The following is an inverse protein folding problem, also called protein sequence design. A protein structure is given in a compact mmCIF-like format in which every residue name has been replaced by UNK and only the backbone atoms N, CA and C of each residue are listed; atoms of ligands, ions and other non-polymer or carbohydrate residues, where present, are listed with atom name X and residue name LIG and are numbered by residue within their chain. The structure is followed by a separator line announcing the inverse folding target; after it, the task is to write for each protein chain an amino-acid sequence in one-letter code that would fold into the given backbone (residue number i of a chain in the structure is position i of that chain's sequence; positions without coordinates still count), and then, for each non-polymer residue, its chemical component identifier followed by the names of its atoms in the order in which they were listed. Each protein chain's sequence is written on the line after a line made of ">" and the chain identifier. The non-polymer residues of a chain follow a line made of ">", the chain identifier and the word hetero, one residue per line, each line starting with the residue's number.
data_IF_008287455045
#
_entry.id   IF_008287455045
#
_cell.length_a   1.000
_cell.length_b   1.000
_cell.length_c   1.000
_cell.angle_alpha   90.00
_cell.angle_beta   90.00
_cell.angle_gamma   90.00
#
_symmetry.space_group_name_H-M   'P 1'
#
loop_
_entity.id
_entity.type
_entity.pdbx_description
1 polymer ?
#
# COMPACT_ATOMS: atom_id res chain seq x y z
N UNK A 1 13.75 -5.28 10.05
CA UNK A 1 13.16 -6.09 8.89
C UNK A 1 13.60 -5.10 7.60
N UNK A 2 14.38 -6.24 7.39
CA UNK A 2 15.22 -5.18 5.70
C UNK A 2 14.41 -5.45 4.57
N UNK A 3 13.85 -4.04 4.45
CA UNK A 3 13.20 -3.45 3.13
C UNK A 3 13.97 -3.49 1.92
N UNK A 4 13.01 -4.40 0.32
CA UNK A 4 13.50 -4.01 -0.77
C UNK A 4 12.07 -3.07 -1.40
N UNK A 5 13.24 -2.09 -1.94
CA UNK A 5 11.71 -1.18 -2.60
C UNK A 5 11.83 -0.85 -3.90
N UNK A 6 10.89 -1.26 -4.86
CA UNK A 6 10.86 -1.23 -6.40
C UNK A 6 10.78 -0.22 -6.98
N UNK A 7 10.70 0.33 -7.83
CA UNK A 7 9.65 1.56 -8.87
C UNK A 7 9.15 1.01 -9.78
N UNK A 8 8.02 0.57 -9.86
CA UNK A 8 7.19 0.12 -11.10
C UNK A 8 6.40 1.05 -12.12
N UNK A 9 6.72 1.09 -12.84
CA UNK A 9 6.10 2.33 -14.10
C UNK A 9 4.55 1.42 -14.79
N UNK A 10 3.58 2.52 -14.80
CA UNK A 10 2.54 1.49 -15.80
C UNK A 10 2.75 2.04 -17.37
N UNK A 11 2.94 1.48 -17.99
CA UNK A 11 3.31 1.07 -19.57
C UNK A 11 1.46 1.08 -19.97
N UNK A 12 0.75 1.25 -19.25
CA UNK A 12 -0.87 1.17 -20.28
C UNK A 12 -1.78 1.66 -18.79
N UNK A 13 -2.89 2.38 -19.04
CA UNK A 13 -3.83 2.13 -17.73
C UNK A 13 -3.85 0.64 -17.35
N UNK A 14 -4.68 0.42 -16.05
CA UNK A 14 -4.93 -0.85 -15.66
C UNK A 14 -5.72 -0.83 -14.61
N UNK A 15 -6.75 -2.15 -14.72
CA UNK A 15 -7.37 -2.21 -14.15
C UNK A 15 -7.24 -3.03 -12.22
N UNK A 16 -7.80 -2.43 -11.67
CA UNK A 16 -7.56 -3.05 -10.35
C UNK A 16 -9.34 -3.47 -9.37
N UNK A 17 -10.06 -4.44 -9.55
CA UNK A 17 -10.84 -4.70 -9.53
C UNK A 17 -10.87 -5.26 -7.88
N UNK A 18 -11.50 -4.29 -7.25
CA UNK A 18 -11.99 -4.59 -5.47
C UNK A 18 -12.62 -6.56 -5.35
N UNK A 19 -12.57 -6.94 -6.17
CA UNK A 19 -13.21 -8.67 -6.10
C UNK A 19 -12.82 -9.52 -7.00
N UNK A 20 -13.12 -10.70 -7.29
CA UNK A 20 -12.52 -11.53 -8.20
C UNK A 20 -14.19 -11.44 -8.81
N UNK A 21 -15.08 -10.98 -8.84
CA UNK A 21 -16.36 -11.08 -9.50
C UNK A 21 -15.99 -10.76 -10.94
N UNK A 22 -16.71 -11.27 -12.09
CA UNK A 22 -17.17 -11.07 -13.04
C UNK A 22 -18.57 -10.44 -13.80
N UNK A 23 -19.08 -10.95 -12.76
CA UNK A 23 -20.42 -9.73 -13.13
C UNK A 23 -21.03 -9.39 -11.93
N UNK A 24 -21.69 -8.12 -12.32
CA UNK A 24 -22.38 -7.34 -11.20
C UNK A 24 -21.56 -5.80 -11.35
N UNK A 25 -21.48 -4.92 -10.39
CA UNK A 25 -21.42 -3.57 -10.36
C UNK A 25 -19.98 -3.92 -9.55
N UNK A 26 -18.85 -3.74 -10.28
CA UNK A 26 -17.34 -4.27 -10.27
C UNK A 26 -17.05 -3.18 -9.36
N UNK A 27 -16.85 -2.87 -8.34
CA UNK A 27 -15.62 -1.69 -7.26
C UNK A 27 -14.25 -1.92 -8.05
N UNK A 28 -14.24 -0.68 -8.25
CA UNK A 28 -12.84 -0.88 -8.78
C UNK A 28 -11.87 -0.77 -7.34
N UNK A 29 -10.13 -0.80 -7.61
CA UNK A 29 -9.58 -0.04 -6.25
C UNK A 29 -8.78 1.15 -6.56
N UNK A 30 -8.44 2.18 -5.36
CA UNK A 30 -8.14 3.59 -5.95
C UNK A 30 -6.93 3.35 -5.37
N UNK A 31 -6.17 1.73 -4.95
CA UNK A 31 -4.62 1.63 -4.77
C UNK A 31 -4.03 0.35 -5.35
N UNK A 32 -3.11 -0.06 -5.68
CA UNK A 32 -2.39 -1.11 -5.94
C UNK A 32 -2.04 -2.11 -4.50
N UNK A 33 -2.74 -3.23 -4.18
CA UNK A 33 -2.61 -4.38 -3.24
C UNK A 33 -1.19 -4.89 -3.37
N UNK A 34 -0.40 -5.06 -2.13
CA UNK A 34 0.76 -6.18 -2.44
C UNK A 34 0.35 -7.69 -3.10
N UNK A 35 -0.72 -8.67 -2.99
CA UNK A 35 -1.24 -8.83 -3.66
C UNK A 35 -0.97 -9.48 -5.21
N UNK A 36 -0.94 -7.90 -5.92
CA UNK A 36 -0.72 -7.74 -7.11
C UNK A 36 0.56 -8.65 -7.44
N UNK A 37 1.70 -7.64 -7.01
CA UNK A 37 2.88 -7.93 -6.98
C UNK A 37 3.59 -9.63 -6.32
N UNK A 38 2.63 -9.97 -5.37
CA UNK A 38 2.80 -11.06 -5.13
C UNK A 38 2.39 -12.10 -6.37
N UNK A 39 1.30 -11.72 -7.05
CA UNK A 39 0.85 -12.40 -8.25
C UNK A 39 1.97 -12.14 -9.45
N UNK A 40 2.52 -11.07 -9.91
CA UNK A 40 3.50 -10.99 -10.55
C UNK A 40 4.67 -12.23 -10.54
N UNK A 41 5.15 -12.17 -9.35
CA UNK A 41 6.41 -12.89 -8.78
C UNK A 41 6.17 -14.17 -9.25
N UNK A 42 4.58 -14.86 -8.75
CA UNK A 42 4.02 -15.78 -8.60
C UNK A 42 4.08 -16.43 -9.93
N UNK A 43 3.98 -15.57 -11.04
CA UNK A 43 4.23 -16.23 -12.76
C UNK A 43 5.85 -16.84 -12.68
N UNK A 44 6.44 -16.71 -11.68
CA UNK A 44 7.81 -17.34 -11.87
C UNK A 44 8.18 -18.76 -10.72
N UNK A 45 6.94 -18.98 -10.27
CA UNK A 45 6.45 -19.90 -9.23
C UNK A 45 7.69 -20.90 -9.87
N UNK A 46 7.60 -21.92 -11.07
CA UNK A 46 8.33 -22.93 -11.25
C UNK A 46 9.96 -22.67 -11.40
N UNK A 47 10.53 -21.04 -10.84
CA UNK A 47 12.23 -21.22 -10.79
C UNK A 47 12.23 -21.21 -9.85
N UNK A 48 11.25 -20.67 -8.87
CA UNK A 48 11.75 -20.43 -7.58
C UNK A 48 11.13 -22.20 -6.83
N UNK A 49 10.63 -22.58 -7.27
CA UNK A 49 10.26 -24.31 -6.94
C UNK A 49 11.56 -24.90 -7.10
N UNK A 50 12.22 -25.02 -8.63
CA UNK A 50 13.45 -25.30 -8.92
C UNK A 50 14.90 -25.09 -7.81
N UNK A 51 14.88 -23.71 -7.64
CA UNK A 51 15.88 -23.70 -6.38
C UNK A 51 15.15 -23.67 -5.03
N UNK A 52 14.17 -24.00 -4.89
CA UNK A 52 13.48 -24.94 -3.69
C UNK A 52 13.09 -23.66 -2.20
N UNK A 53 13.18 -22.33 -3.27
CA UNK A 53 12.36 -21.46 -1.91
C UNK A 53 11.68 -20.72 -2.46
N UNK A 54 10.22 -21.51 -3.01
CA UNK A 54 8.98 -20.97 -3.07
C UNK A 54 8.29 -20.98 -2.08
N UNK A 55 8.37 -21.57 -0.84
CA UNK A 55 8.07 -22.03 0.68
C UNK A 55 8.00 -20.58 1.41
N UNK A 56 9.76 -20.69 1.00
CA UNK A 56 9.91 -19.00 1.88
C UNK A 56 9.46 -18.14 1.54
N UNK A 57 9.46 -17.83 0.11
CA UNK A 57 8.69 -16.66 -0.67
C UNK A 57 7.79 -16.54 -0.57
N UNK A 58 6.35 -17.46 -0.72
CA UNK A 58 4.84 -17.85 -1.03
C UNK A 58 4.19 -17.72 0.24
N UNK A 59 4.89 -18.67 1.28
CA UNK A 59 3.76 -19.40 2.29
C UNK A 59 4.21 -19.38 3.62
N UNK A 60 5.56 -19.08 4.05
CA UNK A 60 6.27 -18.78 5.09
C UNK A 60 6.17 -17.65 5.66
N UNK A 61 5.52 -16.71 5.38
CA UNK A 61 5.63 -15.08 6.17
C UNK A 61 7.06 -14.39 6.00
N UNK A 62 8.48 -15.05 5.77
CA UNK A 62 9.39 -14.50 5.75
C UNK A 62 9.58 -13.32 4.62
N UNK A 63 8.95 -13.43 3.46
CA UNK A 63 8.63 -12.58 2.57
C UNK A 63 7.51 -12.10 2.76
N UNK A 64 7.12 -11.19 2.54
CA UNK A 64 5.98 -10.15 2.66
C UNK A 64 5.78 -8.79 1.60
N UNK A 65 4.76 -9.00 0.71
CA UNK A 65 4.48 -8.03 0.14
C UNK A 65 3.91 -6.98 0.14
N UNK A 66 4.17 -5.61 0.28
CA UNK A 66 3.92 -3.94 0.39
C UNK A 66 2.87 -3.81 -0.37
N UNK A 67 1.59 -2.79 -0.49
CA UNK A 67 0.93 -2.25 -0.75
C UNK A 67 1.90 -1.26 -1.81
N UNK A 68 1.76 -0.82 -3.07
CA UNK A 68 2.49 0.21 -3.66
C UNK A 68 1.97 1.52 -3.18
N UNK A 69 2.81 2.37 -3.21
CA UNK A 69 2.84 3.84 -3.11
C UNK A 69 2.91 4.98 -4.57
N UNK A 70 2.24 5.12 -4.78
CA UNK A 70 2.05 5.89 -5.95
C UNK A 70 3.49 7.16 -5.60
N UNK A 71 3.69 7.85 -7.13
CA UNK A 71 4.71 8.42 -7.17
C UNK A 71 4.04 9.35 -8.46
N UNK A 72 3.94 11.20 -8.28
CA UNK A 72 3.14 11.75 -9.05
C UNK A 72 4.13 12.24 -9.67
N UNK A 73 4.66 12.58 -10.82
CA UNK A 73 6.39 13.31 -11.43
C UNK A 73 7.18 13.26 -10.27
N UNK A 74 7.42 11.56 -10.33
CA UNK A 74 9.20 11.36 -9.17
C UNK A 74 8.56 11.72 -7.34
N UNK A 75 7.69 12.21 -7.42
CA UNK A 75 6.55 12.62 -5.78
C UNK A 75 6.24 11.36 -5.55
N UNK A 76 6.62 11.27 -3.70
CA UNK A 76 5.41 10.19 -2.92
C UNK A 76 3.94 11.17 -2.94
N UNK A 77 3.02 10.24 -2.94
CA UNK A 77 1.71 10.60 -2.59
C UNK A 77 1.25 9.57 -1.54
N UNK A 78 0.22 10.08 -0.53
CA UNK A 78 -0.12 9.51 0.42
C UNK A 78 -1.70 8.95 -0.09
N UNK A 79 -1.97 7.99 0.29
CA UNK A 79 -3.24 7.71 0.90
C UNK A 79 -4.23 8.62 0.99
N UNK A 80 -5.16 8.94 0.80
CA UNK A 80 -6.56 9.23 1.36
C UNK A 80 -7.34 8.32 2.30
N UNK A 81 -7.79 8.82 3.35
CA UNK A 81 -8.06 10.51 4.33
C UNK A 81 -6.43 9.98 4.84
N UNK A 82 -6.07 11.71 4.47
CA UNK A 82 -4.34 12.25 4.54
C UNK A 82 -3.92 11.76 5.41
N UNK A 83 -4.40 11.47 6.88
CA UNK A 83 -4.19 10.95 8.10
C UNK A 83 -4.77 12.57 8.63
N UNK A 84 -5.97 12.89 8.20
CA UNK A 84 -6.17 14.48 9.10
C UNK A 84 -6.49 13.83 10.28
N UNK A 85 -5.96 14.69 11.05
CA UNK A 85 -6.63 14.78 12.78
C UNK A 85 -6.75 16.53 13.06
N UNK A 86 -7.81 16.47 14.13
CA UNK A 86 -7.56 17.64 15.32
C UNK A 86 -7.55 16.96 16.57
N UNK A 87 -7.85 17.95 17.28
CA UNK A 87 -7.34 17.82 18.65
C UNK A 87 -8.95 17.25 19.17
N UNK A 88 -9.28 16.47 20.17
CA UNK A 88 -10.03 15.68 20.42
C UNK A 88 -11.56 16.96 20.76
N UNK A 89 -10.91 18.07 21.38
CA UNK A 89 -11.59 18.81 22.13
C UNK A 89 -11.83 20.53 21.18
N UNK A 90 -10.74 20.23 20.61
CA UNK A 90 -10.53 21.78 19.19
C UNK A 90 -10.43 20.78 17.71
N UNK A 91 -11.68 21.41 16.86
CA UNK A 91 -11.91 20.88 15.69
C UNK A 91 -11.23 22.33 14.78
N UNK A 92 -10.52 23.52 15.58
CA UNK A 92 -10.56 24.61 14.48
C UNK A 92 -9.17 24.27 13.59
N UNK A 93 -8.30 23.04 14.12
CA UNK A 93 -6.77 22.84 13.49
C UNK A 93 -7.32 21.79 13.31
N UNK A 94 -6.60 21.41 11.86
CA UNK A 94 -6.19 20.49 11.18
C UNK A 94 -5.08 20.33 10.62
N UNK A 95 -3.96 18.88 11.26
CA UNK A 95 -3.11 18.62 11.19
C UNK A 95 -3.26 17.26 10.40
N UNK A 96 -2.34 17.48 9.35
CA UNK A 96 -1.80 16.21 8.72
C UNK A 96 -0.18 15.31 9.08
N UNK A 97 -0.99 13.79 9.89
CA UNK A 97 -0.20 13.35 10.59
C UNK A 97 0.89 12.78 10.60
N UNK A 98 1.50 12.66 8.97
CA UNK A 98 2.52 12.76 8.23
C UNK A 98 3.53 14.11 8.51
N UNK A 99 3.37 15.11 8.38
CA UNK A 99 3.64 16.13 8.60
C UNK A 99 4.06 16.80 10.11
N UNK A 100 3.71 15.95 11.21
CA UNK A 100 4.17 16.14 12.78
C UNK A 100 5.14 15.86 13.11
N UNK A 101 6.20 17.00 13.03
CA UNK A 101 7.32 16.54 13.52
C UNK A 101 7.20 16.22 14.55
N UNK A 102 6.92 16.26 15.85
CA UNK A 102 7.01 16.07 17.42
C UNK A 102 5.48 15.93 17.87
N UNK A 103 5.25 14.69 18.39
CA UNK A 103 3.88 14.34 18.66
C UNK A 103 3.51 15.26 20.36
N UNK A 104 4.56 15.13 20.99
CA UNK A 104 4.43 15.33 22.23
C UNK A 104 4.14 16.98 22.40
N UNK A 105 3.63 17.49 21.49
CA UNK A 105 2.81 18.79 21.36
C UNK A 105 1.09 18.96 21.62
N UNK A 106 0.92 17.53 21.26
CA UNK A 106 -0.59 17.11 20.84
C UNK A 106 -0.89 16.17 22.21
N UNK A 107 -2.41 16.61 22.68
CA UNK A 107 -2.38 15.97 23.86
C UNK A 107 -3.76 14.41 23.31
N UNK A 108 -4.21 14.45 22.70
CA UNK A 108 -5.00 13.47 22.09
C UNK A 108 -5.26 13.72 20.34
N UNK A 109 -5.05 13.46 19.43
CA UNK A 109 -5.04 13.28 18.39
C UNK A 109 -6.62 12.48 17.51
N UNK A 110 -7.58 13.20 17.12
CA UNK A 110 -8.71 12.73 16.84
C UNK A 110 -8.80 12.34 15.42
N UNK A 111 -9.12 11.20 14.27
CA UNK A 111 -9.09 11.18 12.87
C UNK A 111 -10.37 11.82 12.57
N UNK A 112 -10.09 13.34 11.43
CA UNK A 112 -11.39 12.84 10.90
C UNK A 112 -12.28 12.04 9.98
#
# INVERSE_FOLDING_TARGET
>A
MKELVFQVEFISDIVLPATSNTEGNIEQLDFIPGSNFLGMVASKYDEFQKRRTSFDIFHSGKVRFGDATLLKNGKQTYKMPLSYFHEKLDDSKIFNHHLIKDFSQHKQLKQL
#
